data_IF_346096357271
#
_entry.id   IF_346096357271
#
_cell.length_a   1.000
_cell.length_b   1.000
_cell.length_c   1.000
_cell.angle_alpha   90.00
_cell.angle_beta   90.00
_cell.angle_gamma   90.00
#
_symmetry.space_group_name_H-M   'P 1'
#
loop_
_entity.id
_entity.type
_entity.pdbx_description
1 polymer ?
#
# COMPACT_ATOMS: atom_id res chain seq x y z
N UNK A 1 35.22 28.85 23.13
CA UNK A 1 34.08 29.51 24.43
C UNK A 1 32.65 29.31 23.33
N UNK A 2 31.97 28.03 24.56
CA UNK A 2 30.60 27.92 24.72
C UNK A 2 29.85 27.68 23.39
N UNK A 3 29.09 26.73 23.65
CA UNK A 3 27.82 26.35 23.01
C UNK A 3 26.62 26.64 23.62
N UNK A 4 25.71 26.50 23.26
CA UNK A 4 24.95 25.07 23.24
C UNK A 4 23.82 25.16 21.92
N UNK A 5 23.50 23.73 22.14
CA UNK A 5 22.58 23.09 20.79
C UNK A 5 21.11 23.67 21.48
N UNK A 6 20.44 23.95 19.97
CA UNK A 6 19.04 24.49 20.04
C UNK A 6 18.56 23.39 19.02
N UNK A 7 17.62 22.23 19.70
CA UNK A 7 17.09 21.08 19.88
C UNK A 7 15.85 22.06 19.32
N UNK A 8 14.87 22.03 18.05
CA UNK A 8 13.55 22.19 18.04
C UNK A 8 12.96 21.09 16.74
N UNK A 9 12.30 20.59 17.74
CA UNK A 9 11.66 19.11 17.47
C UNK A 9 10.67 19.09 16.68
N UNK A 10 10.45 18.09 15.71
CA UNK A 10 9.14 17.87 15.02
C UNK A 10 7.84 18.79 15.60
N UNK A 11 6.92 18.61 14.70
CA UNK A 11 5.66 19.04 15.05
C UNK A 11 5.02 17.44 14.03
N UNK A 12 4.86 17.04 15.02
CA UNK A 12 4.34 15.52 14.72
C UNK A 12 2.50 16.04 13.96
N UNK A 13 2.64 15.79 12.81
CA UNK A 13 1.09 15.76 12.26
C UNK A 13 0.31 14.57 12.46
N UNK A 14 -0.62 14.85 13.75
CA UNK A 14 -1.66 14.04 14.01
C UNK A 14 -1.69 12.84 13.06
N UNK A 15 -1.48 11.76 14.02
CA UNK A 15 -2.36 10.79 13.77
C UNK A 15 -3.81 10.66 14.17
N UNK A 16 -4.40 10.35 12.32
CA UNK A 16 -5.99 10.89 12.53
C UNK A 16 -5.96 9.37 12.44
N UNK A 17 -6.91 8.81 13.76
CA UNK A 17 -7.39 7.42 14.05
C UNK A 17 -8.78 7.32 12.35
N UNK A 18 -8.26 6.86 11.63
CA UNK A 18 -9.23 6.40 11.04
C UNK A 18 -9.92 5.40 11.54
N UNK A 19 -10.98 5.58 11.41
CA UNK A 19 -12.01 4.76 11.90
C UNK A 19 -12.16 2.95 12.09
N UNK A 20 -12.41 2.17 12.97
CA UNK A 20 -12.29 0.72 12.83
C UNK A 20 -13.95 0.23 11.88
N UNK A 21 -13.89 0.38 10.79
CA UNK A 21 -14.47 0.00 10.14
C UNK A 21 -13.32 -0.86 9.12
N UNK A 22 -13.40 -1.93 8.80
CA UNK A 22 -12.64 -2.75 7.40
C UNK A 22 -13.38 -1.62 6.54
N UNK A 23 -12.04 -0.70 6.07
CA UNK A 23 -11.28 0.08 5.36
C UNK A 23 -11.88 -1.08 4.24
N UNK A 24 -13.52 -0.76 3.41
CA UNK A 24 -13.77 -1.18 2.18
C UNK A 24 -11.95 -0.64 1.13
N UNK A 25 -11.04 -1.14 1.26
CA UNK A 25 -9.97 -0.71 0.31
C UNK A 25 -10.67 -1.19 -1.07
N UNK A 26 -10.35 0.31 -1.84
CA UNK A 26 -11.06 0.60 -2.77
C UNK A 26 -10.97 -1.01 -3.59
N UNK A 27 -11.68 -1.43 -4.48
CA UNK A 27 -11.70 -2.64 -5.39
C UNK A 27 -10.43 -3.11 -5.97
N UNK A 28 -9.94 -2.41 -6.36
CA UNK A 28 -8.51 -2.13 -6.89
C UNK A 28 -7.46 -2.25 -6.03
N UNK A 29 -7.34 -2.11 -4.88
CA UNK A 29 -6.58 -2.56 -4.05
C UNK A 29 -6.30 -3.30 -3.11
N UNK A 30 -7.82 -4.00 -2.80
CA UNK A 30 -7.86 -5.15 -2.28
C UNK A 30 -7.47 -6.05 -3.34
N UNK A 31 -7.94 -6.53 -5.16
CA UNK A 31 -7.58 -7.05 -5.67
C UNK A 31 -5.65 -7.35 -5.75
N UNK A 32 -5.38 -5.53 -5.73
CA UNK A 32 -3.65 -5.54 -5.94
C UNK A 32 -3.13 -6.44 -4.90
N UNK A 33 -3.19 -6.21 -3.62
CA UNK A 33 -3.14 -6.99 -2.53
C UNK A 33 -3.24 -8.44 -2.47
N UNK A 34 -4.65 -9.01 -3.23
CA UNK A 34 -4.77 -10.23 -3.38
C UNK A 34 -3.64 -10.94 -4.34
N UNK A 35 -3.36 -10.15 -5.56
CA UNK A 35 -2.74 -10.88 -6.48
C UNK A 35 -0.92 -10.70 -5.69
N UNK A 36 -0.73 -9.83 -5.00
CA UNK A 36 0.31 -9.74 -4.53
C UNK A 36 0.65 -11.11 -3.51
N UNK A 37 -0.64 -11.40 -2.82
CA UNK A 37 -0.75 -12.36 -2.21
C UNK A 37 -0.67 -13.63 -2.81
N UNK A 38 -1.04 -14.34 -3.63
CA UNK A 38 -1.77 -15.24 -4.46
C UNK A 38 -0.84 -15.36 -5.82
N UNK A 39 -0.21 -14.20 -6.14
CA UNK A 39 0.26 -14.38 -7.83
C UNK A 39 1.79 -14.15 -7.24
N UNK A 40 2.13 -13.27 -6.86
CA UNK A 40 3.52 -13.50 -6.46
C UNK A 40 3.73 -13.80 -5.34
N UNK A 41 3.61 -14.55 -4.14
CA UNK A 41 3.60 -15.06 -2.97
C UNK A 41 4.25 -14.65 -1.77
N UNK A 42 4.38 -13.20 -2.00
CA UNK A 42 4.64 -12.16 -1.37
C UNK A 42 3.65 -11.45 -0.12
N UNK A 43 4.03 -11.08 0.88
CA UNK A 43 3.03 -10.36 1.36
C UNK A 43 3.75 -8.48 1.74
N UNK A 44 2.74 -7.79 1.54
CA UNK A 44 3.15 -6.20 1.86
C UNK A 44 4.70 -5.46 2.27
N UNK A 45 4.79 -6.79 3.23
CA UNK A 45 6.46 -5.90 4.09
C UNK A 45 7.72 -6.79 3.04
N UNK A 46 7.66 -7.85 2.67
CA UNK A 46 8.22 -8.20 1.58
C UNK A 46 8.36 -8.07 0.32
N UNK A 47 7.33 -7.25 -0.77
CA UNK A 47 7.13 -7.19 -1.39
C UNK A 47 8.05 -5.70 -2.04
N UNK A 48 8.79 -6.60 -3.05
CA UNK A 48 9.66 -5.70 -3.83
C UNK A 48 8.98 -4.45 -5.01
N UNK A 49 9.29 -3.71 -5.68
CA UNK A 49 8.52 -2.59 -6.22
C UNK A 49 8.00 -3.50 -7.91
N UNK A 50 9.25 -3.89 -8.56
CA UNK A 50 9.23 -5.42 -9.34
C UNK A 50 7.37 -6.31 -9.07
N UNK A 51 7.21 -6.50 -7.79
CA UNK A 51 6.39 -7.60 -7.45
C UNK A 51 4.88 -6.67 -7.39
N UNK A 52 4.80 -5.52 -7.15
CA UNK A 52 3.84 -4.66 -7.00
C UNK A 52 3.36 -4.72 -8.71
N UNK A 53 4.40 -4.26 -9.41
CA UNK A 53 4.01 -4.34 -11.04
C UNK A 53 3.68 -5.27 -11.54
N UNK A 54 3.85 -6.31 -11.15
CA UNK A 54 3.36 -7.60 -11.75
C UNK A 54 1.93 -8.07 -11.37
N UNK A 55 2.00 -7.48 -9.99
CA UNK A 55 0.47 -7.30 -8.95
C UNK A 55 -0.80 -6.89 -9.80
N UNK A 56 -0.17 -5.37 -9.77
CA UNK A 56 -1.26 -4.33 -10.74
C UNK A 56 -1.03 -4.93 -12.05
N UNK A 57 -0.55 -5.42 -12.94
CA UNK A 57 -0.32 -6.40 -14.26
C UNK A 57 -1.79 -7.26 -14.16
N UNK A 58 -1.90 -8.00 -13.11
CA UNK A 58 -2.78 -9.24 -13.17
C UNK A 58 -4.39 -8.65 -12.53
N UNK A 59 -3.96 -7.55 -11.83
CA UNK A 59 -5.54 -6.58 -11.76
C UNK A 59 -5.92 -6.06 -13.19
N UNK A 60 -5.06 -5.33 -13.87
CA UNK A 60 -5.58 -4.70 -15.02
C UNK A 60 -6.54 -6.11 -16.14
N UNK A 61 -5.21 -7.18 -16.42
CA UNK A 61 -6.22 -8.36 -16.60
C UNK A 61 -7.39 -8.85 -16.45
N UNK A 62 -7.50 -8.92 -15.00
CA UNK A 62 -8.96 -9.64 -14.51
C UNK A 62 -10.25 -8.55 -15.05
N UNK A 63 -9.84 -7.15 -14.62
CA UNK A 63 -11.29 -6.10 -15.52
C UNK A 63 -11.05 -6.23 -16.23
N UNK A 64 -9.99 -6.81 -17.38
CA UNK A 64 -10.35 -6.53 -19.09
C UNK A 64 -11.20 -8.05 -19.16
N UNK A 65 -10.70 -9.07 -18.61
CA UNK A 65 -11.20 -10.39 -18.76
C UNK A 65 -12.95 -10.06 -18.76
N UNK A 66 -13.31 -9.77 -17.45
CA UNK A 66 -14.67 -9.49 -16.82
C UNK A 66 -15.39 -7.91 -17.64
N UNK A 67 -14.74 -7.81 -18.29
CA UNK A 67 -15.05 -7.06 -19.31
C UNK A 67 -15.80 -7.60 -20.76
N UNK A 68 -15.08 -8.71 -21.39
CA UNK A 68 -14.58 -9.64 -22.25
C UNK A 68 -15.78 -10.91 -22.39
N UNK A 69 -16.33 -10.89 -21.22
CA UNK A 69 -17.00 -12.43 -20.83
C UNK A 69 -18.26 -11.33 -20.58
#
# INVERSE_FOLDING_TARGET
>A
MKTPVETKAKPKKTVKAKPTAIPKLGPIQQALKNHLIFSSFKTSEAATPRDWYDAASYSVRDHVVERWV
#
